data_IF_535006447512
#
_entry.id   IF_535006447512
#
_cell.length_a   1.000
_cell.length_b   1.000
_cell.length_c   1.000
_cell.angle_alpha   90.00
_cell.angle_beta   90.00
_cell.angle_gamma   90.00
#
_symmetry.space_group_name_H-M   'P 1'
#
loop_
_entity.id
_entity.type
_entity.pdbx_description
1 polymer ?
#
# COMPACT_ATOMS: atom_id res chain seq x y z
N UNK A 1 29.26 -18.37 -9.56
CA UNK A 1 28.14 -18.67 -9.52
C UNK A 1 27.23 -17.38 -8.93
N UNK A 2 25.76 -17.78 -9.10
CA UNK A 2 25.07 -16.80 -9.04
C UNK A 2 23.60 -17.00 -7.90
N UNK A 3 23.03 -15.95 -7.16
CA UNK A 3 22.18 -16.08 -6.64
C UNK A 3 20.95 -15.41 -6.78
N UNK A 4 20.02 -15.80 -6.50
CA UNK A 4 18.42 -14.44 -6.89
C UNK A 4 18.33 -14.10 -5.83
N UNK A 5 18.39 -12.93 -4.81
CA UNK A 5 17.46 -12.77 -3.45
C UNK A 5 16.30 -11.54 -3.77
N UNK A 6 15.81 -12.04 -2.91
CA UNK A 6 14.25 -11.22 -3.02
C UNK A 6 13.80 -10.52 -1.90
N UNK A 7 13.91 -9.14 -2.32
CA UNK A 7 13.29 -8.03 -1.51
C UNK A 7 12.65 -7.32 -1.67
N UNK A 8 11.80 -6.21 -0.80
CA UNK A 8 10.60 -5.24 -0.77
C UNK A 8 9.21 -6.09 -1.97
N UNK A 9 8.41 -4.70 -2.58
CA UNK A 9 7.48 -5.71 -3.21
C UNK A 9 8.02 -5.78 -4.50
N UNK A 10 7.63 -7.34 -5.10
CA UNK A 10 8.13 -7.67 -6.24
C UNK A 10 9.22 -7.30 -7.10
N UNK A 11 10.65 -7.11 -5.77
CA UNK A 11 11.96 -6.88 -6.09
C UNK A 11 12.78 -7.74 -5.90
N UNK A 12 13.55 -8.10 -6.94
CA UNK A 12 14.55 -8.99 -6.60
C UNK A 12 15.68 -8.61 -7.41
N UNK A 13 17.34 -8.75 -6.81
CA UNK A 13 18.34 -8.56 -7.56
C UNK A 13 19.23 -10.14 -7.68
N UNK A 14 20.10 -10.10 -9.04
CA UNK A 14 20.90 -10.93 -9.34
C UNK A 14 22.42 -11.11 -8.65
N UNK A 15 23.06 -11.57 -7.31
CA UNK A 15 24.24 -11.38 -7.15
C UNK A 15 25.34 -12.37 -7.47
N UNK A 16 26.89 -11.76 -6.98
CA UNK A 16 28.12 -13.06 -7.78
C UNK A 16 27.84 -13.23 -6.52
N UNK A 17 28.37 -15.04 -6.07
CA UNK A 17 28.78 -15.62 -4.70
C UNK A 17 30.17 -15.83 -4.72
N UNK A 18 30.86 -15.43 -5.53
CA UNK A 18 32.59 -15.87 -5.45
C UNK A 18 33.26 -14.79 -5.03
N UNK A 19 32.56 -14.51 -3.56
CA UNK A 19 33.07 -13.29 -2.70
C UNK A 19 32.79 -13.59 -1.41
N UNK A 20 33.40 -13.58 -0.46
CA UNK A 20 33.26 -13.68 1.17
C UNK A 20 31.99 -13.17 1.57
N UNK A 21 31.22 -13.73 2.47
CA UNK A 21 30.19 -13.60 2.77
C UNK A 21 29.57 -12.50 3.44
N UNK A 22 30.73 -11.85 4.02
CA UNK A 22 30.14 -10.49 4.38
C UNK A 22 30.25 -9.45 2.99
N UNK A 23 31.36 -9.37 2.35
CA UNK A 23 30.85 -8.50 1.03
C UNK A 23 29.28 -8.84 0.14
N UNK A 24 29.43 -9.86 0.16
CA UNK A 24 28.40 -9.96 -0.66
C UNK A 24 26.86 -9.69 0.61
N UNK A 25 27.05 -9.97 2.31
CA UNK A 25 25.18 -9.29 2.48
C UNK A 25 25.49 -8.43 2.40
N UNK A 26 26.84 -6.98 2.88
CA UNK A 26 27.11 -5.75 2.60
C UNK A 26 26.46 -4.79 1.18
N UNK A 27 26.75 -5.56 -0.21
CA UNK A 27 26.19 -5.52 -1.41
C UNK A 27 24.86 -5.81 -1.57
N UNK A 28 23.93 -7.00 -1.21
CA UNK A 28 22.89 -6.93 -1.27
C UNK A 28 22.21 -6.38 0.07
N UNK A 29 22.61 -5.47 0.69
CA UNK A 29 21.58 -4.82 1.81
C UNK A 29 22.09 -3.92 1.19
N UNK A 30 23.03 -3.29 0.69
CA UNK A 30 23.44 -1.37 0.18
C UNK A 30 22.19 -1.70 -1.06
N UNK A 31 22.29 -2.49 -2.10
CA UNK A 31 21.23 -2.46 -3.40
C UNK A 31 19.65 -2.87 -2.84
N UNK A 32 20.05 -3.52 -2.17
CA UNK A 32 18.25 -3.86 -1.67
C UNK A 32 17.17 -2.71 -1.18
N UNK A 33 18.05 -1.80 -0.08
CA UNK A 33 17.10 -0.40 0.73
C UNK A 33 17.80 0.42 -0.56
N UNK A 34 18.84 0.64 -1.64
CA UNK A 34 18.60 1.70 -2.88
C UNK A 34 17.40 1.65 -3.68
N UNK A 35 16.98 0.28 -3.69
CA UNK A 35 16.21 0.00 -4.95
C UNK A 35 14.49 0.36 -4.24
N UNK A 36 14.52 0.07 -2.79
CA UNK A 36 13.33 -0.14 -1.93
C UNK A 36 13.33 1.76 -2.38
N UNK A 37 14.22 2.26 -1.30
CA UNK A 37 14.10 3.77 -1.37
C UNK A 37 13.73 4.00 -3.10
N UNK A 38 14.50 4.16 -4.38
CA UNK A 38 14.44 4.73 -4.94
C UNK A 38 12.82 4.62 -5.34
N UNK A 39 12.27 2.87 -5.73
CA UNK A 39 11.05 2.67 -5.71
C UNK A 39 10.13 3.63 -5.03
N UNK A 40 9.80 3.26 -3.19
CA UNK A 40 8.90 4.39 -2.99
C UNK A 40 8.92 6.03 -3.06
N UNK A 41 10.20 6.56 -2.85
CA UNK A 41 10.24 8.02 -3.30
C UNK A 41 9.54 7.95 -4.60
N UNK A 42 9.82 7.13 -6.26
CA UNK A 42 8.94 6.94 -7.40
C UNK A 42 7.60 7.18 -7.20
N UNK A 43 6.91 6.62 -6.15
CA UNK A 43 5.19 5.86 -5.62
C UNK A 43 4.94 7.21 -4.97
N UNK A 44 5.58 7.68 -4.50
CA UNK A 44 5.29 9.05 -3.63
C UNK A 44 5.07 10.00 -4.53
N UNK A 45 5.87 10.28 -5.49
CA UNK A 45 5.76 11.52 -6.49
C UNK A 45 4.79 11.10 -7.77
N UNK A 46 4.50 9.94 -8.01
CA UNK A 46 3.31 9.20 -8.55
C UNK A 46 2.05 9.88 -7.85
N UNK A 47 1.77 9.21 -6.77
CA UNK A 47 0.75 9.58 -5.75
C UNK A 47 0.20 10.90 -5.54
N UNK A 48 1.18 11.51 -5.50
CA UNK A 48 1.23 13.00 -4.96
C UNK A 48 0.43 13.62 -6.47
N UNK A 49 0.88 13.18 -7.73
CA UNK A 49 -0.05 13.44 -8.97
C UNK A 49 -1.08 13.50 -9.34
N UNK A 50 -1.07 11.69 -9.24
CA UNK A 50 -2.80 11.58 -9.12
C UNK A 50 -3.64 11.80 -8.37
N UNK A 51 -3.30 12.34 -7.16
CA UNK A 51 -4.10 12.95 -6.40
C UNK A 51 -4.29 14.56 -6.57
N UNK A 52 -3.27 15.12 -7.16
CA UNK A 52 -3.78 16.80 -7.37
C UNK A 52 -4.43 16.58 -8.64
N UNK A 53 -4.48 15.56 -9.82
CA UNK A 53 -5.16 14.98 -11.22
C UNK A 53 -6.51 15.17 -10.42
N UNK A 54 -6.75 14.38 -9.60
CA UNK A 54 -8.15 13.73 -8.81
C UNK A 54 -8.88 15.33 -8.17
N UNK A 55 -8.10 15.76 -7.51
CA UNK A 55 -8.41 16.47 -7.24
C UNK A 55 -8.45 18.21 -8.14
N UNK A 56 -8.18 18.43 -9.41
CA UNK A 56 -8.37 19.01 -10.19
C UNK A 56 -9.91 19.21 -11.04
N UNK A 57 -10.24 17.54 -11.21
CA UNK A 57 -11.48 16.87 -11.70
C UNK A 57 -12.41 17.36 -10.77
N UNK A 58 -12.18 16.81 -9.50
CA UNK A 58 -13.13 17.49 -8.23
C UNK A 58 -13.43 19.13 -8.99
N UNK A 59 -12.83 20.13 -8.21
CA UNK A 59 -13.10 21.65 -8.65
C UNK A 59 -13.58 21.83 -9.85
N UNK A 60 -13.08 21.08 -11.21
CA UNK A 60 -14.06 21.45 -12.47
C UNK A 60 -15.39 21.10 -12.80
N UNK A 61 -15.62 19.91 -11.88
CA UNK A 61 -16.89 19.41 -11.78
C UNK A 61 -18.13 19.50 -11.22
N UNK A 62 -17.14 20.42 -9.86
CA UNK A 62 -18.28 21.21 -9.27
C UNK A 62 -18.42 22.41 -9.51
N UNK A 63 -17.24 23.29 -10.60
CA UNK A 63 -17.47 24.40 -11.14
C UNK A 63 -18.89 24.15 -12.11
N UNK A 64 -18.93 23.15 -12.88
CA UNK A 64 -19.66 22.65 -14.14
C UNK A 64 -21.57 22.49 -13.14
N UNK A 65 -21.37 21.45 -11.96
CA UNK A 65 -22.53 21.90 -11.57
C UNK A 65 -22.84 22.89 -10.68
N UNK A 66 -22.25 23.84 -10.79
CA UNK A 66 -22.73 25.21 -10.25
C UNK A 66 -23.47 25.75 -11.80
N UNK A 67 -22.48 25.74 -12.70
CA UNK A 67 -23.35 26.34 -13.62
C UNK A 67 -24.28 25.85 -14.09
N UNK A 68 -24.68 24.46 -14.21
CA UNK A 68 -26.10 23.43 -14.75
C UNK A 68 -26.79 24.23 -13.09
N UNK A 69 -26.79 24.43 -12.05
CA UNK A 69 -27.68 24.94 -11.42
C UNK A 69 -28.23 26.32 -11.64
N UNK A 70 -27.47 27.19 -12.55
CA UNK A 70 -27.42 28.29 -12.88
C UNK A 70 -28.70 28.35 -14.04
N UNK A 71 -27.97 27.17 -14.68
CA UNK A 71 -28.96 27.41 -15.81
C UNK A 71 -30.77 26.93 -15.44
N UNK A 72 -30.35 25.74 -14.79
CA UNK A 72 -32.00 25.34 -14.31
C UNK A 72 -32.53 26.13 -13.59
N UNK A 73 -32.27 27.32 -12.54
CA UNK A 73 -32.77 28.35 -11.74
C UNK A 73 -33.52 29.20 -12.97
N UNK A 74 -32.30 29.78 -14.02
CA UNK A 74 -32.83 30.63 -14.78
C UNK A 74 -33.93 29.90 -15.89
N UNK A 75 -33.78 28.50 -16.20
CA UNK A 75 -35.17 27.88 -16.96
C UNK A 75 -36.44 27.97 -15.88
N UNK A 76 -36.34 27.96 -14.65
CA UNK A 76 -37.58 28.18 -13.80
C UNK A 76 -38.01 26.59 -13.45
N UNK A 77 -37.16 25.54 -13.35
CA UNK A 77 -36.94 24.55 -13.29
C UNK A 77 -36.73 24.28 -12.11
N UNK A 78 -36.11 25.13 -11.16
CA UNK A 78 -35.78 24.92 -9.39
C UNK A 78 -36.43 25.98 -9.17
N UNK A 79 -37.57 25.46 -7.75
CA UNK A 79 -38.20 26.50 -7.09
C UNK A 79 -37.08 27.59 -6.24
N UNK A 80 -37.09 29.19 -6.22
CA UNK A 80 -36.63 30.23 -5.41
C UNK A 80 -36.57 29.31 -4.03
N UNK A 81 -35.41 29.79 -2.92
CA UNK A 81 -36.19 29.38 -1.90
C UNK A 81 -36.66 30.70 -1.07
N UNK A 82 -38.58 30.11 -1.10
CA UNK A 82 -39.19 31.11 -0.56
C UNK A 82 -38.92 31.32 1.26
N UNK A 83 -38.28 32.64 1.04
CA UNK A 83 -38.19 33.10 2.85
C UNK A 83 -39.75 33.24 3.35
N UNK A 84 -39.02 32.53 4.70
CA UNK A 84 -40.64 32.95 5.36
C UNK A 84 -40.98 34.00 5.87
N UNK A 85 -42.43 34.35 5.63
CA UNK A 85 -42.78 35.50 6.07
C UNK A 85 -44.38 34.54 6.92
N UNK A 86 -44.67 34.29 7.86
CA UNK A 86 -45.82 33.87 8.84
C UNK A 86 -46.99 33.64 8.42
N UNK A 87 -47.73 33.11 9.08
CA UNK A 87 -48.91 32.72 9.52
C UNK A 87 -50.45 32.36 8.54
N UNK A 88 -50.96 31.09 8.26
CA UNK A 88 -52.36 30.63 9.14
C UNK A 88 -52.84 29.50 8.57
N UNK A 89 -53.46 28.90 9.20
CA UNK A 89 -54.48 27.81 9.28
C UNK A 89 -55.15 27.42 7.72
N UNK A 90 -55.13 25.59 7.98
CA UNK A 90 -55.61 24.58 7.77
C UNK A 90 -56.60 24.52 6.57
N UNK A 91 -55.78 23.43 5.87
CA UNK A 91 -56.60 22.82 5.09
C UNK A 91 -55.60 21.28 4.57
N UNK A 92 -56.67 20.01 5.15
CA UNK A 92 -55.56 18.41 4.47
C UNK A 92 -55.05 18.33 3.92
N UNK A 93 -53.81 17.81 3.64
CA UNK A 93 -52.39 17.50 3.10
C UNK A 93 -53.34 16.05 1.87
N UNK A 94 -53.39 16.00 0.48
CA UNK A 94 -53.84 15.23 -0.26
C UNK A 94 -52.22 14.01 -0.37
N UNK A 95 -52.55 12.99 -0.59
CA UNK A 95 -51.68 11.90 -0.14
C UNK A 95 -50.36 12.19 -1.06
N UNK A 96 -49.11 11.87 -0.20
CA UNK A 96 -47.80 11.93 -1.28
C UNK A 96 -48.05 10.56 -2.06
N UNK A 97 -48.12 10.55 -3.24
CA UNK A 97 -47.79 8.95 -4.05
C UNK A 97 -45.93 9.72 -3.81
N UNK A 98 -45.68 8.30 -3.17
CA UNK A 98 -44.62 7.28 -3.44
C UNK A 98 -44.53 7.19 -4.59
N UNK A 99 -43.32 7.63 -5.22
CA UNK A 99 -42.82 7.26 -6.52
C UNK A 99 -40.76 7.38 -6.39
N UNK A 100 -40.34 7.09 -5.96
CA UNK A 100 -39.61 5.45 -6.88
C UNK A 100 -39.19 6.24 -8.39
N UNK A 101 -38.07 6.69 -8.31
CA UNK A 101 -37.17 6.40 -9.73
C UNK A 101 -37.58 7.49 -10.68
N UNK A 102 -38.38 8.26 -11.26
CA UNK A 102 -38.13 8.56 -12.52
C UNK A 102 -37.15 9.13 -12.84
N UNK A 103 -36.51 8.67 -13.99
CA UNK A 103 -35.28 9.20 -14.93
C UNK A 103 -35.13 10.82 -15.08
N UNK A 104 -33.93 11.08 -15.15
CA UNK A 104 -34.17 13.01 -15.01
C UNK A 104 -35.03 13.15 -16.53
N UNK A 105 -35.64 14.23 -16.39
CA UNK A 105 -36.66 14.38 -17.68
C UNK A 105 -36.02 16.00 -18.15
N UNK A 106 -34.76 15.91 -17.93
CA UNK A 106 -34.35 17.04 -18.87
C UNK A 106 -32.39 16.59 -18.75
N UNK A 107 -32.20 16.62 -19.88
CA UNK A 107 -30.59 16.38 -19.95
C UNK A 107 -29.50 17.08 -19.05
N UNK A 108 -29.87 18.19 -18.80
CA UNK A 108 -29.12 18.83 -17.79
C UNK A 108 -29.45 18.74 -16.62
N UNK A 109 -30.26 17.64 -15.92
CA UNK A 109 -29.98 17.04 -14.68
C UNK A 109 -29.51 15.36 -14.88
N UNK A 110 -29.50 15.19 -16.03
CA UNK A 110 -28.96 13.76 -16.40
C UNK A 110 -27.16 13.83 -16.31
N UNK A 111 -26.90 15.16 -16.38
CA UNK A 111 -25.58 15.47 -17.46
C UNK A 111 -24.71 15.97 -15.64
N UNK A 112 -25.93 16.82 -14.48
CA UNK A 112 -25.76 16.81 -12.77
C UNK A 112 -25.41 15.57 -12.16
N UNK A 113 -26.40 14.75 -12.31
CA UNK A 113 -25.98 13.28 -11.58
C UNK A 113 -24.63 12.56 -11.70
N UNK A 114 -24.51 12.35 -13.23
CA UNK A 114 -23.34 11.43 -13.39
C UNK A 114 -22.55 12.84 -13.12
N UNK A 115 -22.37 14.05 -13.13
CA UNK A 115 -20.49 14.90 -12.71
C UNK A 115 -21.10 14.28 -11.23
N UNK A 116 -22.14 14.33 -10.21
CA UNK A 116 -22.38 14.43 -9.37
C UNK A 116 -21.51 13.12 -8.83
N UNK A 117 -21.91 11.72 -9.51
CA UNK A 117 -21.04 10.13 -8.83
C UNK A 117 -19.86 10.54 -9.59
N UNK A 118 -19.32 10.82 -10.69
CA UNK A 118 -17.45 11.37 -10.50
C UNK A 118 -17.48 11.81 -9.65
N UNK A 119 -17.61 12.70 -9.04
CA UNK A 119 -17.12 13.68 -8.03
C UNK A 119 -17.14 13.11 -6.21
N UNK A 120 -17.96 12.24 -6.62
CA UNK A 120 -17.80 11.09 -5.36
C UNK A 120 -16.60 10.41 -5.38
N UNK A 121 -16.74 9.39 -6.56
CA UNK A 121 -15.82 8.45 -7.40
C UNK A 121 -14.06 9.21 -6.76
N UNK A 122 -14.02 10.56 -7.18
CA UNK A 122 -12.77 11.41 -7.05
C UNK A 122 -12.82 11.47 -5.97
N UNK A 123 -13.45 11.99 -4.97
CA UNK A 123 -13.37 11.95 -3.78
C UNK A 123 -12.78 10.67 -2.57
N UNK A 124 -13.55 9.68 -3.16
CA UNK A 124 -12.46 8.13 -2.76
C UNK A 124 -10.98 8.06 -3.18
N UNK A 125 -10.50 8.34 -4.39
CA UNK A 125 -9.51 8.64 -5.03
C UNK A 125 -8.70 9.32 -4.22
N UNK A 126 -8.67 10.64 -4.01
CA UNK A 126 -8.15 11.50 -2.68
C UNK A 126 -7.72 10.67 -1.55
N UNK A 127 -8.81 10.50 -1.23
CA UNK A 127 -9.18 9.82 0.19
C UNK A 127 -7.90 8.32 0.28
N UNK A 128 -7.84 7.50 -1.01
CA UNK A 128 -6.94 6.77 -0.72
C UNK A 128 -5.42 7.13 -0.94
N UNK A 129 -5.40 7.97 -2.11
CA UNK A 129 -3.99 8.33 -2.15
C UNK A 129 -3.43 8.93 -0.82
N UNK A 130 -4.28 10.39 -0.41
CA UNK A 130 -4.10 10.53 1.54
C UNK A 130 -3.35 9.54 1.65
N UNK A 131 -4.27 8.33 2.27
CA UNK A 131 -3.66 7.06 2.88
C UNK A 131 -2.59 6.63 2.35
N UNK A 132 -2.41 6.45 0.97
CA UNK A 132 -1.11 6.11 1.00
C UNK A 132 0.25 6.28 0.86
N UNK A 133 -0.14 7.90 0.74
CA UNK A 133 1.25 8.77 0.79
C UNK A 133 1.59 8.44 2.02
N UNK A 134 0.78 8.52 2.87
CA UNK A 134 0.87 8.56 4.49
C UNK A 134 1.76 7.44 4.60
N UNK A 135 1.47 6.08 4.24
CA UNK A 135 2.02 4.77 4.71
C UNK A 135 3.16 4.61 3.94
N UNK A 136 3.65 5.77 3.10
CA UNK A 136 4.66 5.44 2.01
C UNK A 136 6.06 6.23 3.03
N UNK A 137 5.59 7.73 3.67
CA UNK A 137 6.47 8.04 4.63
C UNK A 137 6.88 7.25 5.84
N UNK A 138 5.85 6.56 6.08
CA UNK A 138 6.19 5.46 7.37
C UNK A 138 6.94 4.34 6.87
N UNK A 139 6.98 4.03 5.83
CA UNK A 139 7.69 2.96 4.79
C UNK A 139 9.14 3.54 4.87
N UNK A 140 9.25 4.89 4.16
CA UNK A 140 10.46 5.68 3.75
C UNK A 140 11.35 5.75 5.29
N UNK A 141 10.69 6.05 6.23
CA UNK A 141 11.18 6.49 8.20
C UNK A 141 11.83 5.01 8.13
N UNK A 142 10.79 3.75 8.26
CA UNK A 142 11.38 2.01 8.45
C UNK A 142 12.20 2.01 7.92
N UNK A 143 12.84 2.01 6.84
CA UNK A 143 13.34 1.80 5.81
C UNK A 143 15.05 2.39 6.37
N UNK A 144 14.73 4.13 6.58
CA UNK A 144 15.85 4.99 7.02
C UNK A 144 16.47 4.33 8.17
N UNK A 145 15.66 3.82 9.10
CA UNK A 145 15.69 3.49 10.53
C UNK A 145 17.11 2.10 10.68
N UNK A 146 16.12 0.96 9.78
CA UNK A 146 16.51 -0.16 9.35
C UNK A 146 18.08 0.14 8.76
N UNK A 147 18.64 0.93 7.56
CA UNK A 147 19.79 1.18 7.01
C UNK A 147 20.71 2.00 8.34
N UNK A 148 20.46 2.65 9.36
CA UNK A 148 21.34 3.64 10.25
C UNK A 148 21.33 2.05 11.00
N UNK A 149 20.35 1.45 11.55
CA UNK A 149 20.94 0.25 12.46
C UNK A 149 21.58 -0.92 11.82
N UNK A 150 21.75 -1.01 10.48
CA UNK A 150 22.68 -1.82 9.64
C UNK A 150 23.95 -0.93 10.11
N UNK A 151 24.13 0.21 9.60
CA UNK A 151 25.58 0.92 9.53
C UNK A 151 26.10 1.17 10.99
N UNK A 152 25.52 1.12 11.71
CA UNK A 152 25.42 0.69 13.63
C UNK A 152 25.96 -0.70 13.97
N UNK A 153 26.13 -1.54 13.43
CA UNK A 153 25.94 -2.63 14.02
C UNK A 153 24.92 -3.05 14.69
N UNK A 154 23.69 -2.59 14.36
CA UNK A 154 22.60 -2.91 15.87
C UNK A 154 21.28 -3.87 14.86
N UNK A 155 21.88 -4.41 13.70
CA UNK A 155 20.84 -4.67 12.48
C UNK A 155 21.30 -6.11 12.19
N UNK A 156 20.75 -7.38 12.23
CA UNK A 156 21.20 -8.55 12.15
C UNK A 156 20.31 -9.02 11.12
N UNK A 157 21.35 -9.02 9.67
CA UNK A 157 20.44 -9.45 8.32
C UNK A 157 20.56 -10.76 8.11
N UNK A 158 19.73 -11.50 7.45
CA UNK A 158 20.16 -12.64 6.82
C UNK A 158 19.60 -13.12 5.45
N UNK A 159 20.03 -14.35 4.89
CA UNK A 159 19.57 -14.91 3.78
C UNK A 159 18.67 -16.07 4.22
N UNK A 160 17.45 -16.45 3.78
CA UNK A 160 16.33 -17.32 4.07
C UNK A 160 16.00 -17.69 2.34
N UNK A 161 15.80 -19.38 2.61
CA UNK A 161 15.27 -19.84 1.27
C UNK A 161 13.71 -19.84 0.97
N UNK A 162 13.30 -20.05 -0.04
CA UNK A 162 12.12 -20.22 -0.18
C UNK A 162 11.15 -20.98 0.68
N UNK A 163 11.72 -22.42 1.53
CA UNK A 163 11.40 -22.48 3.02
C UNK A 163 11.18 -21.90 4.20
N UNK A 164 12.16 -21.04 4.25
CA UNK A 164 12.13 -19.82 5.35
C UNK A 164 13.21 -20.34 6.31
N UNK A 165 14.21 -21.72 5.55
CA UNK A 165 14.79 -21.96 6.07
C UNK A 165 16.60 -21.10 6.18
N UNK A 166 17.13 -20.72 7.60
CA UNK A 166 17.97 -19.26 7.99
C UNK A 166 19.33 -20.08 6.98
N UNK A 167 19.88 -19.57 6.30
CA UNK A 167 21.50 -19.34 6.08
C UNK A 167 22.48 -19.52 6.84
N UNK A 168 21.97 -18.50 7.84
CA UNK A 168 23.30 -18.22 9.19
C UNK A 168 24.62 -17.47 8.57
N UNK A 169 24.10 -16.72 7.85
CA UNK A 169 25.06 -15.89 6.69
C UNK A 169 26.39 -15.14 7.55
N UNK A 170 25.62 -14.52 8.57
CA UNK A 170 26.66 -13.91 9.62
C UNK A 170 27.10 -14.52 10.78
N UNK A 171 27.49 -16.32 10.78
CA UNK A 171 28.34 -17.06 11.37
C UNK A 171 29.65 -17.63 10.47
N UNK A 172 29.46 -16.94 8.73
CA UNK A 172 30.03 -17.61 7.75
C UNK A 172 31.01 -16.52 6.87
N UNK A 173 30.85 -14.96 8.17
CA UNK A 173 31.01 -13.72 7.30
C UNK A 173 32.50 -14.04 6.87
N UNK A 174 33.34 -14.73 6.79
CA UNK A 174 34.66 -14.73 6.72
C UNK A 174 34.74 -15.94 6.00
N UNK A 175 33.92 -17.03 5.52
CA UNK A 175 33.79 -18.18 4.48
C UNK A 175 33.32 -17.05 3.14
N UNK A 176 34.02 -18.41 2.02
CA UNK A 176 33.62 -17.69 0.38
C UNK A 176 32.36 -18.04 0.57
N UNK A 177 31.08 -17.35 0.23
CA UNK A 177 29.69 -17.56 -0.18
C UNK A 177 29.71 -18.95 -0.77
N UNK A 178 29.92 -19.17 -1.93
CA UNK A 178 29.65 -20.15 -2.31
C UNK A 178 29.54 -21.50 -1.72
N UNK A 179 30.23 -21.48 -0.74
CA UNK A 179 30.60 -22.87 0.71
C UNK A 179 29.32 -22.96 0.91
N UNK A 180 28.35 -21.95 1.17
CA UNK A 180 27.47 -22.37 2.05
C UNK A 180 25.89 -21.67 1.68
N UNK A 181 25.77 -20.63 0.18
CA UNK A 181 25.08 -20.62 -0.71
C UNK A 181 25.03 -21.57 -1.71
N UNK A 182 24.16 -22.13 -2.58
CA UNK A 182 23.98 -22.76 -3.86
C UNK A 182 23.84 -21.87 -5.19
N UNK A 183 24.36 -21.90 -5.75
CA UNK A 183 24.25 -21.62 -7.59
C UNK A 183 22.61 -21.55 -7.50
N UNK A 184 22.05 -20.96 -8.44
CA UNK A 184 20.59 -20.71 -8.97
C UNK A 184 19.84 -20.58 -7.70
N UNK A 185 20.39 -20.52 -6.51
CA UNK A 185 19.40 -20.58 -5.46
C UNK A 185 18.79 -19.41 -5.48
N UNK A 186 17.03 -19.18 -5.08
CA UNK A 186 16.63 -17.97 -4.55
C UNK A 186 16.69 -18.06 -2.97
N UNK A 187 16.78 -16.75 -2.82
CA UNK A 187 16.86 -16.34 -1.05
C UNK A 187 16.22 -14.87 -1.10
N UNK A 188 15.75 -14.98 0.01
CA UNK A 188 14.39 -13.75 0.88
C UNK A 188 15.51 -13.15 1.79
N UNK A 189 15.70 -11.49 1.37
CA UNK A 189 16.55 -11.14 2.45
C UNK A 189 15.70 -10.46 3.55
N UNK A 190 16.25 -10.96 5.05
CA UNK A 190 15.42 -11.09 6.10
C UNK A 190 16.36 -10.10 7.37
N UNK A 191 15.71 -9.75 7.97
CA UNK A 191 16.52 -9.27 9.30
C UNK A 191 16.20 -9.19 10.77
N UNK A 192 16.13 -9.41 11.38
CA UNK A 192 16.09 -9.78 13.11
C UNK A 192 15.82 -8.62 13.70
N UNK A 193 14.21 -8.85 14.31
CA UNK A 193 13.63 -7.15 14.58
C UNK A 193 13.63 -7.77 16.21
N UNK A 194 14.56 -6.92 17.07
CA UNK A 194 15.04 -7.12 18.58
C UNK A 194 13.42 -7.62 19.42
N UNK A 195 13.24 -7.79 20.12
CA UNK A 195 12.16 -7.93 21.22
C UNK A 195 11.57 -6.96 21.33
N UNK A 196 10.57 -6.74 21.42
CA UNK A 196 9.57 -5.60 21.79
C UNK A 196 9.84 -5.20 23.57
N UNK A 197 9.36 -7.08 24.08
CA UNK A 197 9.41 -6.61 25.10
C UNK A 197 10.49 -7.70 25.67
N UNK A 198 10.59 -7.85 27.24
CA UNK A 198 11.92 -8.74 27.72
C UNK A 198 11.40 -9.99 27.63
N UNK A 199 10.07 -10.70 27.35
CA UNK A 199 9.23 -11.24 27.17
C UNK A 199 9.10 -12.47 26.01
N UNK A 200 9.80 -11.34 24.75
CA UNK A 200 9.67 -11.77 23.44
C UNK A 200 10.36 -12.40 22.97
N UNK A 201 10.59 -13.09 22.16
CA UNK A 201 11.45 -13.45 21.07
C UNK A 201 11.98 -12.94 20.18
N UNK A 202 13.32 -12.77 19.62
CA UNK A 202 14.29 -12.31 18.52
C UNK A 202 12.49 -12.80 17.28
N UNK A 203 12.40 -11.93 16.81
CA UNK A 203 11.21 -12.06 15.03
C UNK A 203 12.57 -12.10 14.14
N UNK A 204 12.36 -13.60 12.94
CA UNK A 204 12.72 -13.34 11.73
C UNK A 204 12.00 -12.27 10.54
N UNK A 205 11.98 -11.06 10.33
CA UNK A 205 11.14 -10.50 9.35
C UNK A 205 11.66 -10.24 7.95
N UNK A 206 10.82 -10.55 6.60
CA UNK A 206 10.93 -10.50 5.15
C UNK A 206 11.69 -8.74 5.24
N UNK A 207 12.65 -8.60 4.44
CA UNK A 207 12.93 -7.12 4.19
C UNK A 207 11.93 -6.74 2.71
N UNK A 208 10.45 -6.66 3.30
CA UNK A 208 9.63 -6.30 2.52
C UNK A 208 8.28 -4.96 2.94
N UNK A 209 7.94 -4.36 2.44
CA UNK A 209 6.57 -3.64 2.51
C UNK A 209 5.18 -4.06 1.25
N UNK A 210 4.34 -3.05 1.83
CA UNK A 210 2.76 -3.66 1.17
C UNK A 210 3.04 -3.24 -0.23
N UNK A 211 2.22 -4.15 -1.51
CA UNK A 211 2.29 -3.77 -2.48
C UNK A 211 0.81 -2.68 -2.22
N UNK A 212 0.23 -2.49 -1.64
CA UNK A 212 -0.52 -1.30 -1.30
C UNK A 212 0.17 -0.27 -1.65
N UNK A 213 1.02 -0.03 -1.25
CA UNK A 213 2.25 1.29 -1.78
C UNK A 213 2.81 1.92 -2.74
N UNK A 214 2.79 0.49 -3.74
CA UNK A 214 3.57 0.35 -5.00
C UNK A 214 2.66 1.09 -6.00
N UNK A 215 1.02 0.42 -5.95
CA UNK A 215 0.20 0.27 -6.64
C UNK A 215 -1.05 1.26 -6.68
N UNK A 216 -1.21 1.80 -8.10
CA UNK A 216 -2.24 2.79 -8.09
C UNK A 216 -3.29 2.27 -7.63
N UNK A 217 -4.75 3.55 -7.46
CA UNK A 217 -6.04 2.75 -6.61
C UNK A 217 -6.77 1.69 -7.58
N UNK A 218 -6.67 2.00 -9.47
CA UNK A 218 -7.13 1.51 -9.61
C UNK A 218 -6.41 -0.15 -9.79
N UNK A 219 -5.22 -0.09 -9.78
CA UNK A 219 -4.20 -1.64 -9.42
C UNK A 219 -4.77 -2.13 -8.11
N UNK A 220 -4.97 -1.35 -7.55
CA UNK A 220 -5.52 -2.02 -5.83
C UNK A 220 -6.88 -2.64 -6.24
N UNK A 221 -7.59 -2.93 -7.20
CA UNK A 221 -9.15 -3.55 -7.26
C UNK A 221 -8.21 -5.00 -7.47
N UNK A 222 -9.04 -5.72 -7.37
CA UNK A 222 -8.90 -6.90 -7.16
C UNK A 222 -7.20 -7.41 -7.00
N UNK A 223 -6.64 -6.57 -6.04
CA UNK A 223 -5.10 -7.07 -5.96
C UNK A 223 -5.25 -8.07 -4.96
N UNK A 224 -4.09 -9.35 -4.69
CA UNK A 224 -3.98 -9.98 -3.67
C UNK A 224 -2.52 -9.59 -3.13
N UNK A 225 -2.43 -9.36 -1.52
CA UNK A 225 -0.99 -9.62 -0.73
C UNK A 225 -0.48 -10.94 -0.85
N UNK A 226 0.53 -10.87 -1.09
CA UNK A 226 0.91 -12.25 -0.97
C UNK A 226 2.56 -11.69 -0.20
N UNK A 227 2.59 -12.45 0.99
CA UNK A 227 3.99 -11.85 1.71
C UNK A 227 5.39 -12.66 1.06
N UNK A 228 6.26 -12.12 1.04
CA UNK A 228 7.92 -12.36 0.31
C UNK A 228 8.05 -14.15 1.45
N UNK A 229 7.87 -14.12 2.56
CA UNK A 229 8.25 -15.26 3.54
C UNK A 229 6.85 -15.87 4.44
N UNK A 230 6.05 -16.47 3.88
CA UNK A 230 4.98 -17.46 4.97
C UNK A 230 6.06 -17.92 5.99
N UNK A 231 6.16 -17.60 7.38
CA UNK A 231 6.70 -18.42 8.29
C UNK A 231 5.66 -19.40 8.81
N UNK A 232 6.04 -20.49 8.55
CA UNK A 232 5.23 -21.73 9.19
C UNK A 232 4.94 -21.99 10.08
N UNK A 233 3.33 -21.57 10.67
CA UNK A 233 3.51 -21.73 11.98
C UNK A 233 4.00 -22.90 12.49
N UNK A 234 4.36 -23.11 13.67
CA UNK A 234 5.36 -24.34 14.38
C UNK A 234 4.41 -24.95 14.57
N UNK A 235 3.83 -26.07 13.78
CA UNK A 235 3.56 -27.56 14.17
C UNK A 235 4.54 -28.11 15.17
N UNK A 236 4.10 -27.90 16.62
CA UNK A 236 4.96 -28.33 17.81
C UNK A 236 4.49 -30.12 17.55
N UNK A 237 5.58 -30.83 16.67
CA UNK A 237 5.50 -32.07 16.92
C UNK A 237 6.15 -32.16 18.23
N UNK A 238 5.61 -32.01 19.50
CA UNK A 238 5.75 -32.67 20.35
C UNK A 238 4.85 -33.07 21.46
N UNK A 239 4.04 -34.43 20.67
CA UNK A 239 3.20 -35.73 21.27
C UNK A 239 3.74 -36.86 20.27
N UNK A 240 4.95 -37.70 20.84
CA UNK A 240 4.96 -38.72 20.72
C UNK A 240 6.12 -39.42 21.46
N UNK A 241 6.80 -39.52 22.30
CA UNK A 241 7.33 -40.28 23.54
C UNK A 241 6.65 -40.32 24.60
N UNK A 242 6.62 -41.53 24.61
CA UNK A 242 5.75 -42.58 26.13
C UNK A 242 4.81 -43.34 26.17
N UNK A 243 4.74 -44.52 25.16
CA UNK A 243 4.29 -45.80 26.07
C UNK A 243 5.41 -47.01 24.87
N UNK A 244 6.09 -47.34 26.18
CA UNK A 244 6.17 -48.98 26.11
C UNK A 244 6.00 -49.19 27.54
#
# INVERSE_FOLDING_TARGET
>A
MFILVLFGYKQYKVFTIDVLGNTLLDCIWTQAIKEITKLLTAKDEQHQKDQKTAQQKISSNEKRISAINQQLQEEGLLEAPTGKKDDKKGAKPPPQKKGKDAPPSNPLEAEKLELQKDTEKQQEYVTKYTDKLNKIKVAQEKFKDLNEKYHNDQLVIELCDKTGERKFVKTKLDGIANTFLSDKGTYILAYLQAPVTPDEEEQLMALEFEGYLARTVDEDIGAVEEPLLQLQPKKDDKKKKGKK
#
